data_IF_046088469068
#
_entry.id   IF_046088469068
#
_cell.length_a   1.000
_cell.length_b   1.000
_cell.length_c   1.000
_cell.angle_alpha   90.00
_cell.angle_beta   90.00
_cell.angle_gamma   90.00
#
_symmetry.space_group_name_H-M   'P 1'
#
loop_
_entity.id
_entity.type
_entity.pdbx_description
1 polymer ?
#
# COMPACT_ATOMS: atom_id res chain seq x y z
N UNK A 1 65.98 30.52 -1.54
CA UNK A 1 65.26 30.03 0.17
C UNK A 1 63.60 29.24 0.01
N UNK A 2 63.08 28.85 -0.11
CA UNK A 2 62.27 28.43 1.21
C UNK A 2 61.21 28.89 1.23
N UNK A 3 60.19 28.16 0.61
CA UNK A 3 59.04 28.25 1.18
C UNK A 3 58.18 27.04 0.62
N UNK A 4 57.97 25.91 2.02
CA UNK A 4 57.15 24.59 1.73
C UNK A 4 54.95 25.35 2.13
N UNK A 5 54.26 24.47 1.45
CA UNK A 5 53.19 23.78 2.48
C UNK A 5 52.03 23.46 1.58
N UNK A 6 52.36 22.22 1.47
CA UNK A 6 50.97 21.19 1.78
C UNK A 6 49.54 21.40 1.05
N UNK A 7 49.98 20.15 0.62
CA UNK A 7 48.76 19.52 -0.46
C UNK A 7 47.72 19.20 0.94
N UNK A 8 46.77 19.70 0.78
CA UNK A 8 45.24 19.40 1.11
C UNK A 8 44.55 18.06 0.50
N UNK A 9 44.07 16.70 0.35
CA UNK A 9 43.49 16.36 -0.07
C UNK A 9 42.15 16.38 0.70
N UNK A 10 41.51 16.82 0.22
CA UNK A 10 39.59 16.82 0.57
C UNK A 10 39.31 15.67 0.00
N UNK A 11 39.51 14.05 0.57
CA UNK A 11 38.19 13.49 0.59
C UNK A 11 37.33 14.17 0.90
N UNK A 12 36.34 14.39 0.13
CA UNK A 12 35.06 14.27 0.77
C UNK A 12 33.86 12.92 0.46
N UNK A 13 34.34 12.09 1.77
CA UNK A 13 33.27 10.86 1.76
C UNK A 13 31.76 11.31 1.90
N UNK A 14 31.64 10.85 0.44
CA UNK A 14 29.83 11.06 0.25
C UNK A 14 29.22 9.75 1.22
N UNK A 15 29.29 10.07 2.76
CA UNK A 15 28.39 9.66 3.71
C UNK A 15 26.38 10.20 2.77
N UNK A 16 25.95 9.08 2.61
CA UNK A 16 24.42 9.38 1.78
C UNK A 16 23.69 9.31 3.13
N UNK A 17 23.67 9.80 3.93
CA UNK A 17 22.71 10.38 4.92
C UNK A 17 21.48 10.81 4.67
N UNK A 18 20.57 10.22 4.09
CA UNK A 18 19.23 10.68 3.59
C UNK A 18 18.61 10.93 5.01
N UNK A 19 18.52 12.02 6.01
CA UNK A 19 17.90 12.51 6.89
C UNK A 19 16.40 12.40 7.14
N UNK A 20 15.83 11.14 7.22
CA UNK A 20 14.27 10.99 6.89
C UNK A 20 13.59 12.22 7.89
N UNK A 21 13.36 12.79 6.82
CA UNK A 21 12.22 14.17 7.49
C UNK A 21 11.42 13.44 8.70
N UNK A 22 10.92 13.95 9.64
CA UNK A 22 10.13 13.74 11.26
C UNK A 22 8.64 13.97 9.86
N UNK A 23 8.24 13.20 9.29
CA UNK A 23 6.88 13.21 9.21
C UNK A 23 5.68 13.77 9.94
N UNK A 24 4.73 14.64 10.17
CA UNK A 24 4.14 14.71 11.02
C UNK A 24 3.26 13.56 12.18
N UNK A 25 4.47 13.63 13.55
CA UNK A 25 4.38 13.32 14.29
C UNK A 25 4.10 11.60 14.37
N UNK A 26 5.29 11.26 13.42
CA UNK A 26 5.32 10.04 13.09
C UNK A 26 6.58 9.16 13.31
N UNK A 27 7.10 8.38 13.61
CA UNK A 27 8.61 7.42 13.56
C UNK A 27 8.64 6.33 12.96
N UNK A 28 9.36 5.76 12.79
CA UNK A 28 9.80 4.70 11.63
C UNK A 28 9.83 3.27 12.55
N UNK A 29 8.56 2.06 11.96
CA UNK A 29 8.17 1.19 12.88
C UNK A 29 9.61 0.57 13.02
N UNK A 30 9.85 -0.30 14.33
CA UNK A 30 11.68 -0.70 14.68
C UNK A 30 11.62 -2.01 13.90
N UNK A 31 12.96 -1.82 13.19
CA UNK A 31 13.41 -3.14 12.35
C UNK A 31 13.60 -4.33 12.94
N UNK A 32 13.49 -4.42 14.45
CA UNK A 32 13.89 -5.93 14.90
C UNK A 32 12.41 -6.18 15.76
N UNK A 33 11.53 -5.41 15.24
CA UNK A 33 10.23 -6.00 16.14
C UNK A 33 9.26 -6.77 15.09
N UNK A 34 8.29 -7.40 15.32
CA UNK A 34 7.40 -8.60 14.75
C UNK A 34 6.59 -7.59 13.76
N UNK A 35 6.73 -8.16 12.60
CA UNK A 35 5.89 -7.29 11.45
C UNK A 35 4.62 -7.32 11.42
N UNK A 36 4.09 -6.09 11.21
CA UNK A 36 2.52 -5.86 11.33
C UNK A 36 1.54 -6.41 10.71
N UNK A 37 2.21 -6.85 9.47
CA UNK A 37 1.57 -7.48 8.61
C UNK A 37 1.16 -9.39 9.85
N UNK A 38 1.46 -10.06 10.70
CA UNK A 38 0.74 -10.55 10.52
C UNK A 38 2.22 -12.02 10.89
N UNK A 39 2.94 -11.75 9.62
CA UNK A 39 4.19 -12.94 9.53
C UNK A 39 4.74 -14.07 10.85
N UNK A 40 4.73 -13.55 11.42
CA UNK A 40 6.11 -13.35 13.01
C UNK A 40 6.96 -13.16 12.90
N UNK A 41 7.62 -12.47 11.31
CA UNK A 41 9.22 -12.48 10.98
C UNK A 41 9.13 -11.49 11.76
N UNK A 42 10.82 -11.24 11.97
CA UNK A 42 11.16 -9.61 12.05
C UNK A 42 11.18 -8.83 11.02
N UNK A 43 10.33 -7.33 11.11
CA UNK A 43 10.25 -6.57 10.24
C UNK A 43 11.19 -6.03 9.28
N UNK A 44 12.65 -5.95 9.46
CA UNK A 44 13.27 -6.18 8.74
C UNK A 44 13.74 -7.10 7.48
N UNK A 45 13.11 -8.77 8.20
CA UNK A 45 13.55 -9.71 7.49
C UNK A 45 11.83 -10.05 6.39
N UNK A 46 10.61 -9.42 6.95
CA UNK A 46 9.59 -8.91 6.34
C UNK A 46 9.27 -8.03 5.40
N UNK A 47 7.92 -7.14 5.64
CA UNK A 47 8.07 -6.37 4.66
C UNK A 47 8.77 -4.73 4.70
N UNK A 48 9.67 -4.82 5.31
CA UNK A 48 10.90 -3.91 5.17
C UNK A 48 11.06 -3.86 4.06
N UNK A 49 11.85 -4.51 2.96
CA UNK A 49 12.24 -4.24 1.81
C UNK A 49 10.74 -3.83 0.53
N UNK A 50 9.68 -4.06 1.29
CA UNK A 50 8.73 -3.93 0.34
C UNK A 50 8.53 -2.53 -0.10
N UNK A 51 7.79 -1.95 -1.49
CA UNK A 51 7.56 -0.43 -1.67
C UNK A 51 6.77 0.22 -1.09
N UNK A 52 6.27 -0.07 0.46
CA UNK A 52 5.76 0.94 1.50
C UNK A 52 6.69 0.30 3.03
N UNK A 53 5.72 1.19 3.57
CA UNK A 53 6.59 1.20 5.43
C UNK A 53 6.18 1.29 6.35
N UNK A 54 6.20 0.49 7.19
CA UNK A 54 4.82 0.69 8.40
C UNK A 54 5.88 1.81 9.33
N UNK A 55 5.38 2.93 10.00
CA UNK A 55 5.31 4.11 11.03
C UNK A 55 4.69 3.88 12.69
N UNK A 56 5.22 4.50 13.35
CA UNK A 56 4.12 4.37 14.76
C UNK A 56 3.81 5.84 14.88
N UNK A 57 2.51 6.24 15.44
CA UNK A 57 2.19 7.42 15.56
C UNK A 57 2.79 7.97 16.50
N UNK A 58 3.32 8.86 17.11
CA UNK A 58 3.59 9.46 18.19
C UNK A 58 2.44 9.70 19.15
N UNK A 59 1.23 9.92 18.83
CA UNK A 59 0.29 10.64 20.33
C UNK A 59 -0.06 9.57 20.32
N UNK A 60 -0.89 8.54 19.24
CA UNK A 60 -1.42 7.28 19.54
C UNK A 60 -1.28 6.32 19.92
N UNK A 61 0.33 5.88 19.45
CA UNK A 61 1.39 4.76 18.96
C UNK A 61 0.51 3.41 18.34
N UNK A 62 -0.33 4.14 17.17
CA UNK A 62 -0.83 3.33 16.21
C UNK A 62 -0.04 3.11 15.13
N UNK A 63 0.03 1.91 14.66
CA UNK A 63 1.14 1.24 13.89
C UNK A 63 0.12 1.77 12.40
N UNK A 64 1.34 2.72 11.64
CA UNK A 64 0.18 2.94 10.25
C UNK A 64 1.24 2.42 9.09
N UNK A 65 0.45 1.98 8.18
CA UNK A 65 1.07 1.90 6.39
C UNK A 65 1.28 3.02 5.70
N UNK A 66 1.96 3.48 5.48
CA UNK A 66 2.55 4.56 4.26
C UNK A 66 2.75 4.27 3.03
N UNK A 67 1.86 3.56 2.02
CA UNK A 67 2.28 3.42 0.45
C UNK A 67 2.33 4.79 -0.24
N UNK A 68 3.21 4.81 -0.80
CA UNK A 68 3.92 5.86 -2.10
C UNK A 68 2.31 5.60 -2.83
N UNK A 69 1.54 7.05 -3.48
CA UNK A 69 1.31 7.39 -4.72
C UNK A 69 1.59 6.79 -5.71
N UNK A 70 1.10 6.43 -6.77
CA UNK A 70 1.55 6.80 -8.20
C UNK A 70 2.02 8.19 -8.73
N UNK A 71 3.13 8.37 -9.11
CA UNK A 71 3.33 9.87 -9.73
C UNK A 71 2.23 10.11 -11.11
N UNK A 72 1.86 9.23 -11.49
CA UNK A 72 1.13 9.31 -12.88
C UNK A 72 -0.31 9.52 -12.62
N UNK A 73 -0.98 8.60 -10.97
CA UNK A 73 -2.12 8.48 -10.99
C UNK A 73 -2.23 9.71 -10.11
N UNK A 74 -1.10 10.60 -9.55
CA UNK A 74 -1.47 12.28 -8.31
C UNK A 74 -2.50 12.77 -8.86
N UNK A 75 -2.49 13.26 -10.46
CA UNK A 75 -3.46 14.41 -10.40
C UNK A 75 -5.08 13.70 -10.41
N UNK A 76 -5.44 12.57 -10.76
CA UNK A 76 -6.14 11.49 -10.94
C UNK A 76 -7.20 11.94 -9.38
N UNK A 77 -6.33 11.30 -8.49
CA UNK A 77 -5.99 11.42 -7.32
C UNK A 77 -6.65 12.08 -6.20
N UNK A 78 -5.58 13.73 -6.96
CA UNK A 78 -6.03 15.13 -6.41
C UNK A 78 -7.61 15.27 -6.62
N UNK A 79 -7.78 15.44 -7.80
CA UNK A 79 -9.07 15.78 -8.51
C UNK A 79 -10.61 14.46 -7.49
N UNK A 80 -10.10 13.85 -7.53
CA UNK A 80 -11.43 12.99 -6.64
C UNK A 80 -11.52 13.32 -5.18
N UNK A 81 -10.07 13.66 -4.81
CA UNK A 81 -10.14 14.11 -3.27
C UNK A 81 -10.89 15.15 -3.44
N UNK A 82 -10.67 16.38 -4.16
CA UNK A 82 -11.07 17.86 -4.39
C UNK A 82 -12.96 17.45 -4.27
N UNK A 83 -13.15 16.77 -4.92
CA UNK A 83 -14.43 16.53 -5.56
C UNK A 83 -15.41 15.98 -4.04
N UNK A 84 -14.67 15.26 -3.72
CA UNK A 84 -15.23 14.14 -2.53
C UNK A 84 -15.28 15.44 -1.48
N UNK A 85 -14.58 16.40 -1.19
CA UNK A 85 -14.70 17.32 -0.28
C UNK A 85 -15.89 17.88 -0.30
N UNK A 86 -15.86 18.87 -2.02
CA UNK A 86 -16.94 19.43 -2.36
C UNK A 86 -18.33 19.18 -1.61
N UNK A 87 -18.62 17.71 -2.02
CA UNK A 87 -19.61 16.60 -1.07
C UNK A 87 -19.90 16.38 -0.37
N UNK A 88 -18.57 16.66 0.89
CA UNK A 88 -18.89 16.40 2.31
C UNK A 88 -19.00 17.59 3.13
N UNK A 89 -18.97 18.88 2.23
CA UNK A 89 -19.37 20.19 2.68
C UNK A 89 -20.96 20.67 2.09
N UNK A 90 -21.25 20.11 0.63
CA UNK A 90 -22.59 19.81 0.74
C UNK A 90 -23.19 18.92 1.76
N UNK A 91 -23.00 17.79 2.20
CA UNK A 91 -23.39 16.77 2.67
C UNK A 91 -23.82 17.53 4.34
N UNK A 92 -22.61 18.02 5.37
CA UNK A 92 -22.20 18.40 6.35
C UNK A 92 -22.58 19.70 6.94
N UNK A 93 -22.06 20.78 6.23
CA UNK A 93 -21.96 22.40 6.16
C UNK A 93 -20.49 22.14 6.43
N UNK A 94 -19.49 21.53 6.53
CA UNK A 94 -18.26 22.52 7.32
C UNK A 94 -16.97 21.36 6.53
N UNK A 95 -15.97 21.97 6.68
CA UNK A 95 -15.20 21.28 6.07
C UNK A 95 -14.70 19.82 6.71
N UNK A 96 -13.95 18.93 5.80
CA UNK A 96 -13.85 17.51 6.50
C UNK A 96 -12.34 17.86 7.32
N UNK A 97 -12.37 16.98 8.92
CA UNK A 97 -11.31 16.98 9.74
C UNK A 97 -10.25 15.59 9.68
N UNK A 98 -9.57 15.87 10.17
CA UNK A 98 -8.17 14.68 9.87
C UNK A 98 -9.16 13.26 9.88
N UNK A 99 -10.35 12.78 10.78
CA UNK A 99 -10.67 11.71 11.32
C UNK A 99 -11.90 11.75 10.33
N UNK A 100 -12.42 12.48 9.58
CA UNK A 100 -13.91 12.32 8.92
C UNK A 100 -13.30 11.71 7.85
N UNK A 101 -14.21 10.45 7.26
CA UNK A 101 -14.28 9.63 6.23
C UNK A 101 -13.98 10.62 4.69
N UNK A 102 -13.33 9.97 4.01
CA UNK A 102 -12.81 10.54 2.82
C UNK A 102 -14.54 9.62 1.65
N UNK A 103 -14.74 8.75 1.86
CA UNK A 103 -15.72 7.98 1.09
C UNK A 103 -17.13 7.97 2.23
N UNK A 104 -17.68 8.95 2.50
CA UNK A 104 -18.84 8.91 3.58
C UNK A 104 -19.84 8.97 3.47
N UNK A 105 -20.31 8.43 1.65
CA UNK A 105 -21.40 8.29 0.56
C UNK A 105 -21.86 6.99 -0.03
N UNK A 106 -20.40 6.19 0.34
CA UNK A 106 -20.31 4.64 -0.72
C UNK A 106 -20.98 3.61 -0.11
N UNK A 107 -21.54 2.79 -0.46
CA UNK A 107 -22.27 1.28 -0.12
C UNK A 107 -20.40 0.43 -0.33
N UNK A 108 -20.45 0.05 0.93
CA UNK A 108 -19.39 -1.39 0.84
C UNK A 108 -19.74 -2.39 0.06
N UNK A 109 -20.85 -2.74 0.41
CA UNK A 109 -21.54 -4.08 -0.40
C UNK A 109 -21.82 -3.71 -1.50
N UNK A 110 -22.32 -3.07 -1.83
CA UNK A 110 -23.04 -2.93 -3.04
C UNK A 110 -21.45 -2.47 -4.25
N UNK A 111 -20.54 -1.44 -3.81
CA UNK A 111 -19.22 -1.49 -4.19
C UNK A 111 -18.30 -2.34 -4.60
N UNK A 112 -18.53 -3.85 -3.66
CA UNK A 112 -18.18 -4.41 -4.10
C UNK A 112 -18.41 -5.53 -4.83
N UNK A 113 -19.79 -5.53 -4.90
CA UNK A 113 -20.55 -6.23 -6.19
C UNK A 113 -20.34 -5.50 -7.79
N UNK A 114 -20.23 -4.08 -7.55
CA UNK A 114 -19.98 -3.30 -8.62
C UNK A 114 -18.81 -3.56 -8.92
N UNK A 115 -17.87 -4.07 -8.55
CA UNK A 115 -16.56 -3.81 -8.77
C UNK A 115 -16.49 -5.69 -9.47
N UNK A 116 -16.75 -6.44 -8.73
CA UNK A 116 -16.67 -7.94 -9.02
C UNK A 116 -17.49 -8.34 -10.36
N UNK A 117 -18.54 -7.22 -10.64
CA UNK A 117 -19.40 -7.17 -11.95
C UNK A 117 -18.34 -6.87 -13.43
N UNK A 118 -17.68 -5.29 -12.90
CA UNK A 118 -16.76 -4.66 -13.98
C UNK A 118 -15.50 -5.90 -13.99
N UNK A 119 -14.96 -6.84 -12.83
CA UNK A 119 -14.30 -7.56 -13.36
C UNK A 119 -14.40 -8.90 -14.49
N UNK A 120 -15.91 -9.56 -14.34
CA UNK A 120 -16.72 -10.54 -15.36
C UNK A 120 -16.40 -9.59 -16.61
N UNK A 121 -17.15 -8.62 -16.72
CA UNK A 121 -17.58 -7.49 -18.14
C UNK A 121 -16.25 -7.24 -18.85
N UNK A 122 -14.98 -6.72 -17.64
CA UNK A 122 -14.18 -7.41 -18.32
C UNK A 122 -12.94 -8.51 -18.98
N UNK A 123 -13.91 -9.78 -18.84
CA UNK A 123 -13.22 -10.95 -19.04
C UNK A 123 -12.10 -11.16 -18.03
N UNK A 124 -11.89 -11.03 -16.72
CA UNK A 124 -10.97 -11.43 -15.69
C UNK A 124 -11.16 -12.62 -15.67
N UNK A 125 -10.66 -13.59 -15.23
CA UNK A 125 -10.08 -15.18 -15.04
C UNK A 125 -11.20 -15.11 -13.73
N UNK A 126 -12.47 -16.31 -13.89
CA UNK A 126 -13.16 -16.48 -12.44
C UNK A 126 -12.23 -17.12 -11.22
N UNK A 127 -11.33 -17.16 -11.23
CA UNK A 127 -10.85 -17.56 -10.17
C UNK A 127 -9.98 -16.36 -9.04
N UNK A 128 -9.54 -15.31 -10.07
CA UNK A 128 -9.18 -13.98 -9.74
C UNK A 128 -10.21 -13.42 -8.88
N UNK A 129 -11.71 -13.53 -9.83
CA UNK A 129 -12.83 -12.54 -9.36
C UNK A 129 -13.20 -13.42 -8.01
N UNK A 130 -12.98 -14.68 -7.61
CA UNK A 130 -13.43 -15.35 -6.56
C UNK A 130 -12.36 -15.16 -5.16
N UNK A 131 -11.05 -14.75 -5.82
CA UNK A 131 -9.84 -14.74 -4.97
C UNK A 131 -10.36 -12.94 -4.57
N UNK A 132 -11.08 -11.84 -5.18
CA UNK A 132 -10.93 -10.55 -4.75
C UNK A 132 -12.12 -11.04 -4.06
N UNK A 133 -13.32 -11.31 -4.23
CA UNK A 133 -14.76 -11.45 -3.23
C UNK A 133 -14.28 -12.52 -1.85
N UNK A 134 -13.51 -13.29 -1.80
CA UNK A 134 -12.94 -13.64 -0.66
C UNK A 134 -12.13 -12.81 0.51
N UNK A 135 -11.01 -12.28 -0.25
CA UNK A 135 -10.03 -11.15 -0.23
C UNK A 135 -9.83 -9.88 0.31
N UNK A 136 -11.13 -9.18 -0.50
CA UNK A 136 -10.57 -7.78 -0.82
C UNK A 136 -9.68 -7.30 -1.79
N UNK A 137 -8.93 -7.59 -2.08
CA UNK A 137 -7.16 -7.91 -2.98
C UNK A 137 -7.98 -7.89 -3.90
N UNK A 138 -7.48 -6.73 -4.86
CA UNK A 138 -6.81 -6.21 -6.00
C UNK A 138 -5.90 -6.42 -6.35
N UNK A 139 -5.04 -7.63 -6.59
CA UNK A 139 -3.45 -8.24 -6.89
C UNK A 139 -3.43 -7.20 -8.72
N UNK A 140 -2.19 -6.29 -8.63
CA UNK A 140 -1.81 -6.32 -10.44
C UNK A 140 -0.35 -6.81 -10.13
N UNK A 141 0.53 -6.62 -11.53
CA UNK A 141 1.93 -6.94 -11.67
C UNK A 141 2.38 -5.71 -10.98
N UNK A 142 1.58 -4.38 -11.05
CA UNK A 142 2.39 -3.22 -10.39
C UNK A 142 2.10 -2.75 -9.55
N UNK A 143 1.27 -3.52 -8.46
CA UNK A 143 1.06 -3.56 -7.25
C UNK A 143 1.47 -4.29 -5.75
N UNK A 144 1.78 -5.67 -6.52
CA UNK A 144 2.22 -6.61 -5.82
C UNK A 144 3.19 -6.32 -4.60
N UNK A 145 3.77 -5.49 -5.38
CA UNK A 145 5.34 -4.97 -4.73
C UNK A 145 4.50 -3.79 -2.94
N UNK A 146 3.71 -3.94 -3.11
CA UNK A 146 2.85 -2.89 -2.11
C UNK A 146 2.01 -3.98 -1.02
N UNK A 147 1.45 -4.91 -1.71
CA UNK A 147 0.90 -5.87 -0.19
C UNK A 147 2.11 -7.01 0.52
N UNK A 148 1.60 -6.71 1.63
CA UNK A 148 2.18 -7.73 2.59
C UNK A 148 2.35 -9.17 1.68
N UNK A 149 3.14 -10.02 1.93
CA UNK A 149 3.26 -11.65 1.87
C UNK A 149 2.54 -12.32 1.95
N UNK A 150 1.95 -12.29 3.18
CA UNK A 150 0.65 -12.49 4.12
C UNK A 150 -0.26 -12.49 3.64
N UNK A 151 -0.78 -11.96 3.12
CA UNK A 151 -1.69 -11.45 2.41
C UNK A 151 -1.84 -11.36 0.56
N UNK A 152 -0.85 -11.73 -0.10
CA UNK A 152 -0.48 -12.35 -1.24
C UNK A 152 -0.80 -13.76 -1.36
N UNK A 153 -0.33 -14.76 -0.02
CA UNK A 153 -0.72 -15.82 0.32
C UNK A 153 -1.62 -16.29 0.14
N UNK A 154 -2.59 -15.63 0.89
CA UNK A 154 -3.87 -15.38 1.33
C UNK A 154 -4.98 -15.77 -0.38
N UNK A 155 -4.34 -14.81 -0.70
CA UNK A 155 -5.48 -14.18 -2.01
C UNK A 155 -4.51 -15.75 -3.10
N UNK A 156 -3.40 -16.03 -2.90
CA UNK A 156 -2.85 -17.23 -3.75
C UNK A 156 -3.63 -18.35 -3.53
N UNK A 157 -3.69 -18.29 -2.39
CA UNK A 157 -4.76 -19.45 -1.78
C UNK A 157 -6.09 -19.65 -2.10
N UNK A 158 -6.73 -19.01 -2.03
CA UNK A 158 -8.36 -18.55 -2.87
C UNK A 158 -7.80 -18.81 -3.94
N UNK A 159 -7.23 -18.26 -5.30
CA UNK A 159 -6.97 -19.00 -6.06
C UNK A 159 -6.79 -20.40 -6.63
N UNK A 160 -6.18 -21.05 -5.90
CA UNK A 160 -5.70 -22.58 -5.77
C UNK A 160 -7.02 -22.81 -5.20
N UNK A 161 -8.12 -22.75 -4.11
CA UNK A 161 -8.95 -23.58 -3.74
C UNK A 161 -10.04 -23.26 -4.76
N UNK A 162 -10.14 -22.04 -5.85
CA UNK A 162 -11.26 -22.35 -6.92
C UNK A 162 -10.94 -23.16 -7.78
N UNK A 163 -9.96 -23.36 -8.27
CA UNK A 163 -9.38 -24.29 -9.24
C UNK A 163 -9.70 -25.49 -8.76
N UNK A 164 -9.23 -26.01 -7.47
CA UNK A 164 -10.07 -27.23 -6.63
C UNK A 164 -11.27 -27.69 -6.68
N UNK A 165 -11.95 -26.55 -6.35
CA UNK A 165 -13.19 -26.92 -6.61
C UNK A 165 -14.06 -27.13 -7.85
N UNK A 166 -13.64 -26.46 -8.78
CA UNK A 166 -13.83 -26.21 -10.23
C UNK A 166 -12.54 -26.31 -11.24
N UNK A 167 -12.20 -27.73 -11.08
CA UNK A 167 -10.84 -28.15 -11.93
C UNK A 167 -11.16 -28.19 -13.72
N UNK A 168 -12.88 -27.98 -14.19
CA UNK A 168 -12.63 -27.93 -15.47
C UNK A 168 -12.50 -26.38 -16.00
N UNK A 169 -12.42 -25.47 -15.02
CA UNK A 169 -11.91 -24.05 -15.37
C UNK A 169 -10.00 -23.84 -15.46
N UNK A 170 -9.20 -24.91 -14.88
CA UNK A 170 -8.23 -24.90 -14.75
C UNK A 170 -7.56 -24.74 -15.89
N UNK A 171 -6.65 -23.77 -16.46
CA UNK A 171 -5.46 -23.69 -17.57
C UNK A 171 -4.64 -24.47 -17.94
N UNK A 172 -4.36 -25.55 -16.57
CA UNK A 172 -3.30 -26.00 -17.23
C UNK A 172 -4.48 -27.49 -17.41
N UNK A 173 -5.25 -27.94 -17.48
CA UNK A 173 -6.27 -29.31 -17.82
C UNK A 173 -6.65 -29.02 -19.15
N UNK A 174 -6.54 -27.95 -19.80
CA UNK A 174 -6.35 -27.32 -21.35
C UNK A 174 -5.45 -27.10 -22.59
#
# INVERSE_FOLDING_TARGET
MIGRNLHTTSHTTWGSGRKRRREMGRKPFPRNERCPCGSGDKYKRCCFTKGFHYYVDEATGEVVRSVPVNSEARGELEQALAVQRERFIAKFGREPGPDDPIFFDLDEDQTRDDIANAMRESGIGPALIYAYEETGLIVTQENRRLIPDVELREFDAKVREYYDLFPENDPKLS
#
